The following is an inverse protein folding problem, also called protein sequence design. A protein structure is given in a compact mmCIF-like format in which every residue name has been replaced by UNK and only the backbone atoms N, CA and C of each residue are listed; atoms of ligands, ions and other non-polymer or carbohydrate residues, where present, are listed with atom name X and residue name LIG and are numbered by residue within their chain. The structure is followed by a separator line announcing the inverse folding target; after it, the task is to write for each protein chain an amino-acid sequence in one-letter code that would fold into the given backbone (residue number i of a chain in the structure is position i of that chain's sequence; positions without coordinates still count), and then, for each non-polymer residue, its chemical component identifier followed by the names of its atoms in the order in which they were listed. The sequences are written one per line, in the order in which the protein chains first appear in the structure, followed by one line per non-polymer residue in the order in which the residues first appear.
data_IF_637581626052
#
_entry.id   IF_637581626052
#
_cell.length_a   1.000
_cell.length_b   1.000
_cell.length_c   1.000
_cell.angle_alpha   90.00
_cell.angle_beta   90.00
_cell.angle_gamma   90.00
#
_symmetry.space_group_name_H-M   'P 1'
#
loop_
_entity.id
_entity.type
_entity.pdbx_description
1 polymer ?
#
# COMPACT_ATOMS: atom_id res chain seq x y z
N UNK A 1 36.30 -3.94 -24.86
CA UNK A 1 36.97 -4.78 -24.09
C UNK A 1 37.13 -6.18 -24.97
N UNK A 2 36.12 -6.98 -24.92
CA UNK A 2 36.02 -8.27 -25.30
C UNK A 2 36.38 -7.84 -27.03
N UNK A 3 35.99 -7.11 -27.85
CA UNK A 3 36.24 -6.96 -29.42
C UNK A 3 38.28 -6.59 -28.89
N UNK A 4 38.81 -6.32 -28.43
CA UNK A 4 40.18 -5.84 -28.44
C UNK A 4 40.88 -7.07 -28.02
N UNK A 5 40.44 -7.94 -26.97
CA UNK A 5 40.83 -8.72 -26.11
C UNK A 5 41.47 -10.15 -27.20
N UNK A 6 40.13 -10.60 -27.98
CA UNK A 6 39.79 -11.54 -28.94
C UNK A 6 40.60 -10.75 -30.22
N UNK A 7 41.24 -9.87 -30.62
CA UNK A 7 42.30 -9.64 -31.64
C UNK A 7 43.67 -9.07 -31.55
N UNK A 8 43.83 -9.96 -29.91
CA UNK A 8 45.34 -9.97 -29.47
C UNK A 8 45.39 -11.39 -29.27
N UNK A 9 45.93 -12.41 -30.31
CA UNK A 9 46.12 -13.57 -30.56
C UNK A 9 47.63 -13.51 -29.68
N UNK A 10 47.74 -13.65 -28.18
CA UNK A 10 48.84 -13.93 -27.60
C UNK A 10 49.52 -15.64 -27.79
N UNK A 11 50.80 -15.61 -28.50
CA UNK A 11 51.25 -16.79 -28.73
C UNK A 11 51.53 -17.33 -27.50
N UNK A 12 50.74 -18.88 -28.07
CA UNK A 12 50.72 -19.91 -27.16
C UNK A 12 52.59 -20.33 -26.40
N UNK A 13 53.03 -20.49 -26.96
CA UNK A 13 54.37 -21.10 -26.69
C UNK A 13 55.83 -19.70 -25.90
N UNK A 14 54.63 -17.91 -25.84
CA UNK A 14 55.50 -17.29 -24.76
C UNK A 14 54.32 -16.97 -23.11
N UNK A 15 55.50 -17.15 -22.13
CA UNK A 15 54.40 -16.88 -21.03
C UNK A 15 53.94 -15.22 -21.10
N UNK A 16 52.62 -15.31 -20.66
CA UNK A 16 52.20 -14.06 -20.56
C UNK A 16 52.21 -13.15 -19.34
N UNK A 17 52.34 -12.05 -20.03
CA UNK A 17 52.70 -11.27 -18.88
C UNK A 17 51.79 -10.95 -17.78
N UNK A 18 52.45 -10.92 -16.58
CA UNK A 18 51.27 -10.63 -15.12
C UNK A 18 50.65 -9.48 -15.17
N UNK A 19 51.04 -8.59 -15.58
CA UNK A 19 50.23 -7.03 -15.98
C UNK A 19 48.87 -7.38 -16.62
N UNK A 20 48.72 -8.49 -17.76
CA UNK A 20 47.81 -8.96 -18.34
C UNK A 20 47.15 -9.94 -18.11
N UNK A 21 47.45 -11.00 -17.30
CA UNK A 21 46.63 -11.87 -16.41
C UNK A 21 45.72 -10.94 -15.19
N UNK A 22 46.48 -9.98 -14.86
CA UNK A 22 46.04 -9.47 -13.81
C UNK A 22 44.70 -8.25 -14.10
N UNK A 23 44.84 -7.58 -15.60
CA UNK A 23 44.00 -6.66 -16.11
C UNK A 23 43.18 -7.44 -16.44
N UNK A 24 43.01 -8.94 -17.20
CA UNK A 24 41.85 -9.82 -17.54
C UNK A 24 40.90 -10.28 -16.07
N UNK A 25 41.87 -10.44 -15.08
CA UNK A 25 40.81 -11.05 -13.88
C UNK A 25 40.14 -9.95 -13.52
N UNK A 26 40.68 -8.67 -13.06
CA UNK A 26 39.96 -7.25 -12.77
C UNK A 26 38.90 -7.33 -14.05
N UNK A 27 38.88 -7.10 -15.23
CA UNK A 27 38.27 -7.23 -15.83
C UNK A 27 36.55 -8.26 -16.34
N UNK A 28 36.86 -9.38 -15.83
CA UNK A 28 36.28 -10.81 -16.08
C UNK A 28 35.11 -10.22 -13.83
N UNK A 29 35.71 -10.42 -13.21
CA UNK A 29 35.56 -9.54 -12.27
C UNK A 29 34.47 -8.71 -12.29
N UNK A 30 35.03 -7.18 -12.79
CA UNK A 30 34.06 -6.00 -13.47
C UNK A 30 32.58 -6.30 -14.08
N UNK A 31 32.67 -7.69 -14.80
CA UNK A 31 31.35 -8.43 -15.47
C UNK A 31 30.84 -8.57 -15.06
N UNK A 32 31.45 -9.45 -14.16
CA UNK A 32 30.43 -10.70 -13.53
C UNK A 32 29.57 -9.83 -12.51
N UNK A 33 30.41 -8.99 -11.78
CA UNK A 33 29.52 -8.17 -10.31
C UNK A 33 28.78 -7.14 -11.60
N UNK A 34 28.74 -6.36 -12.49
CA UNK A 34 27.86 -6.16 -13.44
C UNK A 34 26.71 -6.99 -13.80
N UNK A 35 27.11 -8.61 -13.90
CA UNK A 35 26.06 -9.05 -14.62
C UNK A 35 25.23 -9.62 -13.29
N UNK A 36 25.70 -9.85 -11.82
CA UNK A 36 24.93 -10.15 -10.94
C UNK A 36 23.81 -8.86 -10.22
N UNK A 37 24.70 -7.46 -10.48
CA UNK A 37 23.93 -6.47 -10.11
C UNK A 37 22.36 -6.20 -11.21
N UNK A 38 22.40 -6.72 -12.57
CA UNK A 38 21.68 -6.96 -13.77
C UNK A 38 20.77 -7.78 -13.37
N UNK A 39 21.11 -9.20 -12.68
CA UNK A 39 20.00 -10.19 -12.31
C UNK A 39 19.50 -9.71 -11.26
N UNK A 40 19.64 -9.16 -10.20
CA UNK A 40 19.08 -8.56 -8.86
C UNK A 40 17.84 -7.55 -9.41
N UNK A 41 18.35 -6.62 -10.55
CA UNK A 41 17.68 -5.66 -11.10
C UNK A 41 16.40 -6.22 -11.59
N UNK A 42 17.07 -7.02 -12.12
CA UNK A 42 15.58 -8.23 -13.40
C UNK A 42 14.82 -9.09 -12.56
N UNK A 43 15.41 -9.49 -11.30
CA UNK A 43 14.33 -9.81 -10.37
C UNK A 43 13.58 -8.87 -9.26
N UNK A 44 14.08 -7.79 -8.97
CA UNK A 44 12.99 -6.71 -7.93
C UNK A 44 12.04 -6.60 -9.60
N UNK A 45 12.46 -6.49 -10.30
CA UNK A 45 11.62 -5.63 -11.58
C UNK A 45 10.27 -6.53 -11.84
N UNK A 46 10.95 -7.88 -12.22
CA UNK A 46 9.43 -9.23 -11.57
C UNK A 46 8.76 -9.59 -10.55
N UNK A 47 9.39 -9.11 -9.58
CA UNK A 47 8.64 -8.96 -8.18
C UNK A 47 7.95 -7.80 -8.47
N UNK A 48 7.98 -6.90 -8.72
CA UNK A 48 6.96 -5.67 -8.81
C UNK A 48 5.83 -5.68 -10.23
N UNK A 49 6.28 -6.59 -11.14
CA UNK A 49 5.37 -6.47 -11.93
C UNK A 49 4.48 -7.53 -11.18
N UNK A 50 4.96 -8.79 -10.71
CA UNK A 50 3.47 -9.75 -10.22
C UNK A 50 2.82 -8.65 -9.18
N UNK A 51 3.25 -7.96 -8.45
CA UNK A 51 2.82 -7.42 -7.29
C UNK A 51 1.92 -6.43 -7.87
N UNK A 52 1.89 -5.75 -9.23
CA UNK A 52 0.83 -4.76 -9.45
C UNK A 52 -0.08 -5.46 -10.77
N UNK A 53 0.09 -7.12 -11.13
CA UNK A 53 -0.82 -7.79 -11.52
C UNK A 53 -1.72 -8.08 -10.19
N UNK A 54 -1.40 -8.44 -8.68
CA UNK A 54 -2.02 -8.66 -8.02
C UNK A 54 -2.63 -7.71 -6.91
N UNK A 55 -2.17 -6.43 -7.51
CA UNK A 55 -2.95 -5.05 -6.93
C UNK A 55 -4.30 -5.12 -7.65
N UNK A 56 -4.02 -5.09 -9.25
CA UNK A 56 -5.33 -5.09 -10.04
C UNK A 56 -6.30 -5.98 -9.85
N UNK A 57 -6.23 -7.40 -9.46
CA UNK A 57 -7.03 -8.75 -8.62
C UNK A 57 -7.14 -8.20 -7.41
N UNK A 58 -6.55 -7.73 -6.30
CA UNK A 58 -7.62 -7.19 -5.18
C UNK A 58 -8.58 -6.02 -5.49
N UNK A 59 -8.21 -5.18 -7.14
CA UNK A 59 -9.20 -4.25 -6.93
C UNK A 59 -10.43 -4.60 -7.81
N UNK A 60 -10.00 -5.75 -8.90
CA UNK A 60 -11.27 -6.29 -9.41
C UNK A 60 -12.13 -7.20 -8.26
N UNK A 61 -11.61 -7.64 -6.66
CA UNK A 61 -12.06 -7.96 -5.99
C UNK A 61 -13.12 -7.10 -5.08
N UNK A 62 -13.18 -5.93 -5.49
CA UNK A 62 -13.25 -4.91 -4.44
C UNK A 62 -12.25 -5.01 -2.77
N UNK A 63 -11.66 -5.86 -2.63
CA UNK A 63 -10.77 -6.14 -1.62
C UNK A 63 -9.93 -4.51 -1.19
N UNK A 64 -10.66 -3.80 -1.01
CA UNK A 64 -9.99 -2.41 -0.67
C UNK A 64 -8.66 -2.22 0.63
N UNK A 65 -9.19 -2.74 1.81
CA UNK A 65 -8.29 -3.59 2.19
C UNK A 65 -6.36 -4.06 1.94
N UNK A 66 -6.44 -4.79 1.26
CA UNK A 66 -5.41 -5.54 0.61
C UNK A 66 -4.84 -4.18 -0.35
N UNK A 67 -5.28 -4.28 -1.36
CA UNK A 67 -5.34 -3.47 -2.15
C UNK A 67 -4.39 -1.75 -2.37
N UNK A 68 -5.21 -1.55 -0.96
CA UNK A 68 -4.67 -0.54 -0.44
C UNK A 68 -2.87 -0.47 0.22
N UNK A 69 -2.90 -1.44 1.18
CA UNK A 69 -1.68 -1.62 1.53
C UNK A 69 -0.69 -2.18 0.37
N UNK A 70 -1.37 -2.56 -0.89
CA UNK A 70 -0.32 -3.23 -1.57
C UNK A 70 0.54 -2.10 -2.44
N UNK A 71 -0.78 -1.36 -2.76
CA UNK A 71 -0.22 0.42 -3.20
C UNK A 71 0.67 0.60 -2.77
N UNK A 72 0.41 0.51 -0.97
CA UNK A 72 1.86 1.50 -0.19
C UNK A 72 2.87 1.33 -0.19
N UNK A 73 3.27 -0.44 -0.13
CA UNK A 73 4.16 -1.12 -0.39
C UNK A 73 4.50 -0.76 -1.58
N UNK A 74 3.73 -0.49 -3.08
CA UNK A 74 4.51 -0.37 -4.37
C UNK A 74 5.11 1.20 -4.52
N UNK A 75 4.50 2.22 -3.70
CA UNK A 75 4.77 3.66 -4.35
C UNK A 75 6.19 3.31 -4.17
N UNK A 76 7.00 3.37 -3.21
CA UNK A 76 8.34 3.86 -2.90
C UNK A 76 9.52 3.06 -3.98
N UNK A 77 8.73 1.85 -4.55
CA UNK A 77 9.68 1.24 -5.39
C UNK A 77 9.64 1.53 -6.61
N UNK A 78 8.48 2.29 -6.77
CA UNK A 78 8.40 2.76 -8.26
C UNK A 78 9.11 3.98 -8.32
N UNK A 79 9.02 4.50 -7.25
CA UNK A 79 9.56 6.07 -7.41
C UNK A 79 10.69 5.96 -7.56
N UNK A 80 11.48 5.28 -7.09
CA UNK A 80 13.24 4.71 -7.25
C UNK A 80 13.64 4.46 -8.50
N UNK A 81 14.76 5.83 -9.12
CA UNK A 81 15.18 5.32 -9.92
C UNK A 81 16.12 4.05 -10.39
N UNK A 82 15.04 3.23 -10.88
CA UNK A 82 15.46 2.00 -11.53
C UNK A 82 15.67 1.95 -13.51
N UNK A 83 16.67 1.44 -13.81
CA UNK A 83 16.72 1.41 -14.98
C UNK A 83 16.42 0.47 -16.45
N UNK A 84 15.93 -0.33 -15.10
CA UNK A 84 14.99 -1.98 -15.98
C UNK A 84 13.00 -1.33 -15.64
N UNK A 85 13.23 -0.15 -14.91
CA UNK A 85 11.54 -0.37 -15.02
C UNK A 85 10.95 0.68 -16.27
N UNK A 86 10.23 0.19 -17.01
CA UNK A 86 9.70 0.38 -18.50
C UNK A 86 8.64 1.72 -18.40
N UNK A 87 8.93 1.99 -19.00
CA UNK A 87 7.53 3.21 -19.21
C UNK A 87 6.28 2.39 -18.86
N UNK A 88 5.93 1.08 -19.61
CA UNK A 88 4.83 -0.10 -20.05
C UNK A 88 4.80 -0.14 -18.28
N UNK A 89 5.76 -0.51 -17.56
CA UNK A 89 4.97 -1.70 -16.10
C UNK A 89 4.84 0.16 -15.00
N UNK A 90 5.45 1.34 -15.31
CA UNK A 90 4.81 2.52 -14.90
C UNK A 90 2.96 2.90 -15.30
N UNK A 91 2.90 3.28 -16.47
CA UNK A 91 1.36 2.88 -16.98
C UNK A 91 0.49 1.56 -16.35
N UNK A 92 0.85 0.18 -16.27
CA UNK A 92 0.34 -0.27 -15.07
C UNK A 92 -0.14 -0.32 -14.39
N UNK A 93 1.02 0.41 -13.88
CA UNK A 93 1.01 0.76 -11.98
C UNK A 93 -0.30 1.57 -12.13
N UNK A 94 -0.31 2.89 -12.84
CA UNK A 94 -1.18 4.14 -12.58
C UNK A 94 -2.18 3.71 -13.09
N UNK A 95 -2.62 2.66 -13.95
CA UNK A 95 -4.17 2.28 -14.46
C UNK A 95 -4.23 1.59 -13.20
N UNK A 96 -3.75 0.38 -12.22
CA UNK A 96 -3.87 -0.32 -11.44
C UNK A 96 -4.48 1.16 -10.23
N UNK A 97 -3.65 2.27 -9.75
CA UNK A 97 -4.23 3.54 -8.92
C UNK A 97 -5.67 4.03 -9.67
N UNK A 98 -5.36 4.00 -10.86
CA UNK A 98 -6.67 4.51 -11.30
C UNK A 98 -8.43 3.50 -11.07
N UNK A 99 -7.86 2.20 -10.76
CA UNK A 99 -9.17 1.07 -10.69
C UNK A 99 -9.09 0.85 -9.09
N UNK A 100 -8.17 1.77 -8.45
CA UNK A 100 -8.19 1.28 -6.78
C UNK A 100 -8.77 2.63 -6.11
N UNK A 101 -8.47 3.94 -7.40
CA UNK A 101 -9.37 4.80 -6.85
C UNK A 101 -11.17 5.19 -6.74
N UNK A 102 -11.45 4.49 -8.06
CA UNK A 102 -12.78 3.53 -8.66
C UNK A 102 -13.07 2.98 -7.14
N UNK A 103 -12.88 2.14 -7.03
CA UNK A 103 -13.42 0.70 -5.80
C UNK A 103 -13.51 1.53 -4.43
N UNK A 104 -12.30 2.69 -4.27
CA UNK A 104 -12.72 3.69 -2.70
C UNK A 104 -13.62 4.04 -2.89
N UNK A 105 -13.83 5.24 -4.03
CA UNK A 105 -15.31 5.99 -4.11
C UNK A 105 -15.97 5.48 -4.40
N UNK A 106 -16.44 4.42 -4.72
CA UNK A 106 -17.62 3.48 -4.76
C UNK A 106 -17.59 3.09 -3.32
N UNK A 107 -17.10 2.60 -2.62
CA UNK A 107 -16.74 2.31 -1.12
C UNK A 107 -17.29 3.22 -0.38
N UNK A 108 -16.92 4.20 -0.20
CA UNK A 108 -17.64 5.21 0.22
C UNK A 108 -18.69 5.81 -0.32
N UNK A 109 -19.23 5.71 -1.17
CA UNK A 109 -20.43 6.22 -1.61
C UNK A 109 -21.71 4.98 -0.69
N UNK A 110 -20.96 4.01 -0.87
CA UNK A 110 -21.81 2.67 0.05
C UNK A 110 -21.59 2.60 1.25
N UNK A 111 -20.43 3.42 1.82
CA UNK A 111 -21.09 3.17 3.43
C UNK A 111 -21.18 4.90 3.80
N UNK A 112 -21.43 5.97 3.48
CA UNK A 112 -21.53 6.60 3.54
C UNK A 112 -23.46 7.26 4.17
N UNK A 113 -24.55 6.45 3.37
CA UNK A 113 -25.53 6.31 4.24
C UNK A 113 -25.49 5.66 5.24
N UNK A 114 -24.69 5.21 5.70
CA UNK A 114 -24.84 3.82 6.64
C UNK A 114 -24.22 4.83 8.32
N UNK A 115 -23.28 5.54 7.61
CA UNK A 115 -22.49 6.34 8.71
C UNK A 115 -23.54 7.44 8.98
N UNK A 116 -24.52 7.98 8.21
CA UNK A 116 -25.14 9.33 8.48
C UNK A 116 -26.49 8.22 9.30
N UNK A 117 -26.86 7.33 8.76
CA UNK A 117 -27.84 6.65 9.99
C UNK A 117 -27.16 6.60 11.45
N UNK A 118 -26.10 6.40 11.39
CA UNK A 118 -25.23 5.82 12.94
C UNK A 118 -25.04 7.21 13.17
N UNK A 119 -25.22 8.13 12.79
CA UNK A 119 -25.34 9.66 13.50
C UNK A 119 -26.59 9.74 13.89
N UNK A 120 -27.47 10.28 12.95
CA UNK A 120 -28.81 10.17 13.66
C UNK A 120 -29.22 9.37 14.65
N UNK A 121 -29.15 8.03 14.46
CA UNK A 121 -29.67 7.04 15.59
C UNK A 121 -28.68 7.30 16.86
N UNK A 122 -27.53 8.02 16.90
CA UNK A 122 -26.17 8.83 18.18
C UNK A 122 -26.73 10.01 18.78
N UNK A 123 -27.48 10.60 17.95
CA UNK A 123 -28.34 12.31 17.84
C UNK A 123 -29.65 11.77 18.92
N UNK A 124 -30.40 10.36 18.39
CA UNK A 124 -31.80 10.91 19.11
C UNK A 124 -31.55 9.62 20.35
N UNK A 125 -30.30 9.27 20.27
CA UNK A 125 -30.11 8.76 21.71
C UNK A 125 -30.00 10.11 22.76
N UNK A 126 -29.75 10.90 22.79
CA UNK A 126 -29.82 11.88 23.38
C UNK A 126 -30.76 12.77 24.11
N UNK A 127 -31.64 12.80 23.33
CA UNK A 127 -32.99 13.01 23.55
C UNK A 127 -34.14 12.19 24.29
N UNK A 128 -33.67 10.51 24.36
CA UNK A 128 -34.37 9.47 24.33
C UNK A 128 -34.04 9.60 25.81
N UNK A 129 -35.29 8.87 26.64
CA UNK A 129 -35.44 8.78 28.13
C UNK A 129 -34.90 7.39 28.47
N UNK A 130 -33.97 6.99 27.81
CA UNK A 130 -33.58 5.14 28.71
C UNK A 130 -32.66 5.90 30.28
N UNK A 131 -32.88 4.47 30.77
CA UNK A 131 -31.87 4.23 31.43
C UNK A 131 -30.60 4.23 31.48
N UNK A 132 -29.26 4.82 32.19
CA UNK A 132 -28.23 5.18 32.08
C UNK A 132 -27.28 4.08 31.57
N UNK A 133 -27.74 2.84 31.80
CA UNK A 133 -27.21 1.69 32.02
C UNK A 133 -27.26 1.02 30.58
N UNK A 134 -28.75 0.94 29.66
CA UNK A 134 -29.48 0.48 28.54
C UNK A 134 -28.79 1.33 27.61
N UNK A 135 -28.16 2.85 27.91
CA UNK A 135 -27.88 4.12 27.25
C UNK A 135 -25.89 3.45 27.12
N UNK A 136 -25.55 3.35 27.97
CA UNK A 136 -24.26 3.41 27.35
C UNK A 136 -24.83 1.69 26.69
N UNK A 137 -24.97 0.68 27.02
CA UNK A 137 -24.85 -0.58 26.02
C UNK A 137 -25.54 0.12 24.75
N UNK A 138 -26.55 1.14 24.47
CA UNK A 138 -26.38 1.41 22.88
C UNK A 138 -25.05 1.79 22.32
N UNK A 139 -24.80 3.05 23.14
CA UNK A 139 -23.83 3.72 22.39
C UNK A 139 -22.55 2.99 22.09
N UNK A 140 -22.09 1.94 23.26
CA UNK A 140 -21.47 0.88 23.18
C UNK A 140 -21.24 0.06 21.76
N UNK A 141 -22.74 -0.33 21.11
CA UNK A 141 -23.44 -1.00 20.30
C UNK A 141 -22.81 0.11 18.80
N UNK A 142 -23.32 0.81 18.65
CA UNK A 142 -22.97 1.70 17.62
C UNK A 142 -21.63 2.20 17.83
N UNK A 143 -20.77 2.56 18.70
CA UNK A 143 -19.39 2.38 18.58
C UNK A 143 -18.53 1.70 17.92
N UNK A 144 -19.38 0.01 17.87
CA UNK A 144 -18.74 -1.04 17.45
C UNK A 144 -19.34 -1.40 15.80
N UNK A 145 -20.44 -0.97 15.68
CA UNK A 145 -20.70 -0.81 14.64
C UNK A 145 -20.06 0.34 13.32
N UNK A 146 -19.70 1.24 14.11
CA UNK A 146 -19.17 2.67 13.83
C UNK A 146 -17.48 2.07 13.43
N UNK A 147 -16.55 1.32 14.16
CA UNK A 147 -15.55 0.65 13.95
C UNK A 147 -15.23 -0.59 13.07
N UNK A 148 -16.33 -1.39 12.62
CA UNK A 148 -16.81 -1.58 11.86
C UNK A 148 -16.85 -1.71 10.35
N UNK A 149 -17.72 -0.81 9.87
CA UNK A 149 -17.41 0.01 9.27
C UNK A 149 -15.93 0.98 8.59
N UNK A 150 -15.03 1.48 9.09
CA UNK A 150 -14.11 2.17 9.45
C UNK A 150 -13.34 1.50 9.36
N UNK A 151 -13.47 0.30 9.46
CA UNK A 151 -12.21 -0.66 9.73
C UNK A 151 -10.76 -0.82 8.46
N UNK A 152 -11.32 -0.35 7.29
CA UNK A 152 -10.59 -0.09 5.66
C UNK A 152 -10.61 0.81 5.44
N UNK A 153 -10.38 2.02 5.98
CA UNK A 153 -10.28 3.90 6.26
C UNK A 153 -9.78 4.34 7.14
N UNK A 154 -8.35 5.44 6.46
CA UNK A 154 -8.02 6.33 7.67
C UNK A 154 -9.13 6.98 8.17
N UNK A 155 -9.27 7.53 9.38
CA UNK A 155 -10.18 8.13 10.26
C UNK A 155 -9.99 9.47 10.22
N UNK A 156 -8.66 9.79 9.42
CA UNK A 156 -8.19 11.25 9.38
C UNK A 156 -9.52 12.63 8.60
N UNK A 157 -10.06 13.49 9.51
CA UNK A 157 -10.77 14.25 8.39
C UNK A 157 -11.48 13.64 7.89
N UNK A 158 -13.09 13.06 8.73
CA UNK A 158 -14.24 12.22 8.48
C UNK A 158 -14.99 13.41 8.86
N UNK A 159 -15.60 14.25 8.47
CA UNK A 159 -16.91 14.82 9.41
C UNK A 159 -17.98 14.20 9.59
N UNK A 160 -18.34 13.18 9.08
CA UNK A 160 -19.53 12.33 9.64
C UNK A 160 -18.77 11.84 11.32
N UNK A 161 -17.73 11.34 11.24
CA UNK A 161 -16.46 10.96 12.16
C UNK A 161 -16.90 12.04 13.45
N UNK A 162 -16.79 13.30 13.46
CA UNK A 162 -16.77 14.64 14.22
C UNK A 162 -18.16 14.97 14.70
N UNK A 163 -18.91 14.76 13.90
CA UNK A 163 -20.71 14.59 14.25
C UNK A 163 -20.80 13.12 15.27
N UNK A 164 -20.87 12.11 14.75
CA UNK A 164 -20.66 11.36 15.38
C UNK A 164 -20.46 11.15 16.83
N UNK A 165 -19.35 11.86 16.62
CA UNK A 165 -18.15 11.69 18.09
C UNK A 165 -18.98 13.09 19.26
N UNK A 166 -19.23 13.66 17.96
CA UNK A 166 -20.04 14.89 19.19
C UNK A 166 -21.15 14.68 19.85
N UNK A 167 -21.58 13.67 18.92
CA UNK A 167 -23.32 13.19 19.79
C UNK A 167 -23.04 11.96 20.83
N UNK A 168 -22.37 11.36 20.45
CA UNK A 168 -21.89 10.09 21.85
C UNK A 168 -21.12 11.00 22.77
N UNK A 169 -20.53 12.07 23.15
CA UNK A 169 -20.29 12.55 24.45
C UNK A 169 -21.17 13.10 24.80
N UNK A 170 -22.25 13.91 24.16
CA UNK A 170 -23.70 14.57 24.53
C UNK A 170 -24.58 13.06 25.14
N UNK A 171 -24.33 12.21 24.44
CA UNK A 171 -25.59 10.92 24.91
C UNK A 171 -24.79 10.50 26.05
N UNK A 172 -23.52 10.52 26.37
CA UNK A 172 -23.00 9.56 27.18
C UNK A 172 -22.57 10.30 28.93
N UNK A 173 -23.40 11.80 28.99
CA UNK A 173 -23.23 12.51 30.20
C UNK A 173 -24.15 12.26 31.05
N UNK A 174 -24.94 11.63 30.96
CA UNK A 174 -25.83 11.23 31.75
C UNK A 174 -25.51 10.12 32.55
N UNK A 175 -25.17 8.95 31.55
CA UNK A 175 -24.37 7.93 32.00
C UNK A 175 -22.91 8.10 33.23
N UNK A 176 -22.46 9.40 33.21
CA UNK A 176 -21.35 10.05 34.13
C UNK A 176 -21.66 9.93 35.77
N UNK A 177 -23.06 10.27 35.83
CA UNK A 177 -23.28 10.68 37.24
C UNK A 177 -23.47 8.90 37.90
N UNK A 178 -23.26 8.02 37.48
CA UNK A 178 -23.59 6.55 37.43
C UNK A 178 -22.32 6.17 38.11
N UNK A 179 -21.02 6.78 37.84
CA UNK A 179 -19.28 6.23 38.05
C UNK A 179 -19.21 6.40 39.72
N UNK A 180 -19.79 7.56 39.90
CA UNK A 180 -19.64 7.93 41.52
C UNK A 180 -20.78 7.84 42.20
#
# INVERSE_FOLDING_TARGET
WRRLDSSIAWPTDQPQPTALSERRQQASAIETAHRDVQSEERKKATTVRQKIVLLQRHCQNRDLAAATKLADYLAPKIAAPHEDFSAGLQRKYDTALTQLAEVRDWHLFAITPKKEQLCSTMEELCDDNLEALQRAAAIKDLQTQWQKLTASQSVDNDPLWERFNTARKIAYQPCHCLLY
#
